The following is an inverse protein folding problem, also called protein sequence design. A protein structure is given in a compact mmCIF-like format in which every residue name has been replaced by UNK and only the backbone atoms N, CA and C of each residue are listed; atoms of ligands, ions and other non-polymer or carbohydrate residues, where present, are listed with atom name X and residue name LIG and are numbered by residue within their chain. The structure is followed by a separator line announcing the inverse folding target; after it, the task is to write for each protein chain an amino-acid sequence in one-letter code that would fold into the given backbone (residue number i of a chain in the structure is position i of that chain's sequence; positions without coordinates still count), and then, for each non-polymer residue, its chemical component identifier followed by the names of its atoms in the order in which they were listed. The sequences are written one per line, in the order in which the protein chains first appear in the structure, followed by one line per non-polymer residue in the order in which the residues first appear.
data_IF_386461058850
#
_entry.id   IF_386461058850
#
_cell.length_a   1.000
_cell.length_b   1.000
_cell.length_c   1.000
_cell.angle_alpha   90.00
_cell.angle_beta   90.00
_cell.angle_gamma   90.00
#
_symmetry.space_group_name_H-M   'P 1'
#
loop_
_entity.id
_entity.type
_entity.pdbx_description
1 polymer ?
#
# COMPACT_ATOMS: atom_id res chain seq x y z
N UNK A 1 -10.79 -22.25 23.42
CA UNK A 1 -11.81 -21.30 22.88
C UNK A 1 -10.39 -20.95 21.76
N UNK A 2 -10.46 -21.04 20.42
CA UNK A 2 -10.11 -20.46 19.39
C UNK A 2 -10.95 -19.90 18.90
N UNK A 3 -10.30 -18.68 18.81
CA UNK A 3 -11.17 -17.20 18.21
C UNK A 3 -11.01 -18.03 15.92
N UNK A 4 -12.00 -18.41 15.83
CA UNK A 4 -11.70 -18.40 14.26
C UNK A 4 -12.13 -16.78 13.74
N UNK A 5 -9.94 -16.66 13.76
CA UNK A 5 -10.16 -15.43 13.09
C UNK A 5 -10.93 -15.89 11.30
N UNK A 6 -11.76 -15.28 10.75
CA UNK A 6 -12.28 -14.53 9.98
C UNK A 6 -11.06 -14.32 9.27
N UNK A 7 -9.94 -14.69 8.05
CA UNK A 7 -8.91 -14.21 7.54
C UNK A 7 -10.07 -13.00 6.91
N UNK A 8 -9.70 -11.90 6.92
CA UNK A 8 -10.15 -10.60 6.15
C UNK A 8 -9.40 -10.30 4.51
N UNK A 9 -10.38 -10.84 3.72
CA UNK A 9 -10.12 -10.78 2.30
C UNK A 9 -10.24 -9.46 1.62
N UNK A 10 -8.76 -9.11 0.59
CA UNK A 10 -8.93 -7.64 0.51
C UNK A 10 -8.87 -7.85 -1.45
N UNK A 11 -10.11 -7.15 -1.54
CA UNK A 11 -10.60 -7.65 -2.88
C UNK A 11 -9.93 -6.12 -3.68
N UNK A 12 -9.93 -6.48 -5.62
CA UNK A 12 -9.36 -5.79 -6.33
C UNK A 12 -9.99 -4.05 -6.25
N UNK A 13 -11.94 -4.48 -6.38
CA UNK A 13 -11.95 -3.63 -5.79
C UNK A 13 -11.83 -2.46 -4.68
N UNK A 14 -11.44 -2.30 -4.01
CA UNK A 14 -11.01 -2.40 -2.31
C UNK A 14 -9.23 -2.02 -2.79
N UNK A 15 -8.32 -2.31 -3.35
CA UNK A 15 -7.62 -1.93 -4.15
C UNK A 15 -7.64 -0.53 -4.96
N UNK A 16 -8.39 -0.83 -5.85
CA UNK A 16 -9.01 -0.01 -6.62
C UNK A 16 -9.23 1.63 -6.18
N UNK A 17 -10.44 1.43 -5.14
CA UNK A 17 -10.76 2.64 -3.93
C UNK A 17 -9.55 3.25 -3.28
N UNK A 18 -8.81 2.24 -2.98
CA UNK A 18 -7.74 2.85 -2.18
C UNK A 18 -6.68 3.56 -2.83
N UNK A 19 -6.48 3.97 -3.51
CA UNK A 19 -5.40 4.15 -4.62
C UNK A 19 -6.02 5.03 -5.03
N UNK A 20 -7.81 5.53 -5.68
CA UNK A 20 -8.21 6.50 -5.95
C UNK A 20 -8.18 7.55 -5.27
N UNK A 21 -8.74 7.00 -3.83
CA UNK A 21 -8.64 8.11 -2.49
C UNK A 21 -7.71 8.59 -2.61
N UNK A 22 -6.64 8.09 -2.61
CA UNK A 22 -5.34 8.31 -2.21
C UNK A 22 -4.74 9.02 -3.50
N UNK A 23 -5.42 9.34 -4.60
CA UNK A 23 -5.32 10.27 -5.11
C UNK A 23 -3.22 9.27 -6.31
N UNK A 24 -3.32 7.97 -5.83
CA UNK A 24 -2.63 7.62 -6.66
C UNK A 24 -2.16 7.12 -8.33
N UNK A 25 -4.05 6.98 -8.77
CA UNK A 25 -3.84 6.62 -10.11
C UNK A 25 -3.88 7.86 -10.67
N UNK A 26 -3.08 8.63 -11.12
CA UNK A 26 -3.17 9.80 -12.11
C UNK A 26 -1.66 10.24 -12.65
N UNK A 27 -1.44 11.12 -13.71
CA UNK A 27 -0.65 11.28 -14.63
C UNK A 27 0.75 11.97 -14.14
N UNK A 28 0.31 12.51 -13.00
CA UNK A 28 1.88 12.79 -12.40
C UNK A 28 2.26 11.79 -11.33
N UNK A 29 2.09 10.76 -10.93
CA UNK A 29 2.47 9.29 -10.12
C UNK A 29 3.05 8.44 -11.34
N UNK A 30 2.28 9.29 -12.88
CA UNK A 30 2.41 7.80 -13.40
C UNK A 30 2.21 6.32 -13.33
N UNK A 31 1.02 6.18 -12.63
CA UNK A 31 0.69 5.11 -12.07
C UNK A 31 -1.07 4.76 -12.77
N UNK A 32 -0.96 4.06 -14.07
CA UNK A 32 -2.05 3.97 -14.40
C UNK A 32 -2.84 3.04 -13.72
N UNK A 33 -4.11 2.58 -14.17
CA UNK A 33 -5.24 1.42 -13.68
C UNK A 33 -4.79 0.03 -13.82
N UNK A 34 -4.19 -0.10 -14.84
CA UNK A 34 -3.34 -1.42 -16.07
C UNK A 34 -2.42 -1.66 -14.94
N UNK A 35 -1.52 -0.87 -14.58
CA UNK A 35 -0.32 -0.90 -13.37
C UNK A 35 -0.59 -1.39 -12.09
N UNK A 36 -1.63 -0.47 -11.95
CA UNK A 36 -2.34 -1.20 -10.00
C UNK A 36 -2.64 -2.44 -10.32
N UNK A 37 -3.91 -2.69 -11.26
CA UNK A 37 -4.17 -4.28 -11.58
C UNK A 37 -3.23 -4.98 -11.63
N UNK A 38 -2.01 -5.13 -12.16
CA UNK A 38 -0.57 -5.80 -12.53
C UNK A 38 -0.05 -6.39 -11.27
N UNK A 39 0.19 -4.90 -10.45
CA UNK A 39 0.65 -4.72 -9.18
C UNK A 39 -0.53 -5.99 -8.17
N UNK A 40 -1.25 -5.55 -8.42
CA UNK A 40 -2.87 -6.59 -7.32
C UNK A 40 -2.33 -8.14 -7.69
N UNK A 41 -2.13 -8.62 -9.31
CA UNK A 41 -2.35 -10.11 -9.51
C UNK A 41 -0.65 -10.28 -9.01
N UNK A 42 0.35 -9.90 -8.93
CA UNK A 42 1.71 -9.97 -8.97
C UNK A 42 2.27 -10.36 -7.37
N UNK A 43 1.16 -9.59 -6.48
CA UNK A 43 1.87 -9.49 -4.99
C UNK A 43 0.85 -10.92 -4.31
N UNK A 44 0.14 -11.72 -5.42
CA UNK A 44 -0.51 -12.68 -4.58
C UNK A 44 0.47 -14.27 -4.43
N UNK A 45 0.56 -14.09 -3.06
CA UNK A 45 1.62 -15.14 -2.97
C UNK A 45 0.79 -16.64 -2.57
N UNK A 46 0.02 -17.09 -3.50
CA UNK A 46 -0.36 -18.43 -3.83
C UNK A 46 0.36 -19.23 -4.80
N UNK A 47 0.24 -20.51 -4.01
CA UNK A 47 0.89 -21.40 -4.87
C UNK A 47 -0.66 -22.25 -5.59
N UNK A 48 0.01 -23.09 -6.60
CA UNK A 48 -0.86 -23.60 -8.12
C UNK A 48 -2.17 -24.17 -7.68
N UNK A 49 -1.69 -24.83 -6.29
CA UNK A 49 -2.85 -25.94 -5.55
C UNK A 49 -3.75 -25.24 -4.61
N UNK A 50 -3.37 -23.96 -4.62
CA UNK A 50 -4.54 -23.64 -3.27
C UNK A 50 -5.74 -22.62 -4.97
N UNK A 51 -5.73 -22.75 -6.02
CA UNK A 51 -6.42 -21.63 -6.90
C UNK A 51 -7.32 -22.50 -6.81
N UNK A 52 -7.52 -23.74 -6.52
CA UNK A 52 -8.74 -24.60 -6.13
C UNK A 52 -10.17 -23.86 -5.11
N UNK A 53 -9.34 -22.75 -3.92
CA UNK A 53 -10.32 -22.15 -3.75
C UNK A 53 -10.44 -20.74 -4.17
N UNK A 54 -11.36 -20.51 -5.11
CA UNK A 54 -12.12 -19.73 -5.86
C UNK A 54 -11.65 -17.99 -5.32
N UNK A 55 -11.96 -18.38 -3.77
CA UNK A 55 -11.86 -16.79 -3.02
C UNK A 55 -10.78 -16.20 -2.99
N UNK A 56 -9.70 -17.31 -2.48
CA UNK A 56 -8.29 -16.82 -2.49
C UNK A 56 -7.76 -15.88 -4.17
N UNK A 57 -8.30 -17.08 -4.83
CA UNK A 57 -8.03 -16.57 -6.68
C UNK A 57 -7.96 -15.09 -6.67
N UNK A 58 -8.88 -14.63 -6.23
CA UNK A 58 -9.18 -13.26 -6.47
C UNK A 58 -9.07 -12.04 -5.28
N UNK A 59 -8.16 -12.32 -4.12
CA UNK A 59 -8.84 -11.58 -3.03
C UNK A 59 -7.01 -11.69 -1.95
N UNK A 60 -6.90 -10.78 -1.74
CA UNK A 60 -5.39 -10.21 -1.17
C UNK A 60 -5.55 -11.12 0.55
N UNK A 61 -4.49 -11.89 0.91
CA UNK A 61 -4.37 -11.55 2.28
C UNK A 61 -3.56 -10.31 2.84
N UNK A 62 -3.40 -10.59 4.02
CA UNK A 62 -2.61 -9.12 4.80
C UNK A 62 -1.27 -9.22 3.79
N UNK A 63 -0.42 -10.07 4.01
CA UNK A 63 1.06 -10.49 4.05
C UNK A 63 0.97 -9.98 2.11
N UNK A 64 -0.23 -10.55 1.18
CA UNK A 64 -0.59 -10.16 -0.15
C UNK A 64 -0.55 -8.43 -0.08
N UNK A 65 -1.34 -8.08 0.43
CA UNK A 65 -1.45 -6.59 1.23
C UNK A 65 -0.28 -5.74 0.90
N UNK A 66 0.52 -6.20 1.91
CA UNK A 66 1.79 -5.78 2.18
C UNK A 66 2.84 -5.69 1.12
N UNK A 67 3.08 -7.28 0.38
CA UNK A 67 3.72 -7.29 -0.63
C UNK A 67 3.46 -6.18 -1.53
N UNK A 68 1.83 -6.09 -1.92
CA UNK A 68 1.30 -4.72 -2.61
C UNK A 68 2.00 -3.52 -2.36
N UNK A 69 1.83 -3.57 -1.43
CA UNK A 69 2.35 -2.23 -1.26
C UNK A 69 3.85 -1.32 -1.41
N UNK A 70 4.71 -3.05 -0.79
CA UNK A 70 5.68 -2.98 -1.23
C UNK A 70 6.17 -2.42 -2.66
N UNK A 71 5.42 -3.17 -3.54
CA UNK A 71 5.60 -2.98 -5.01
C UNK A 71 4.99 -1.60 -5.63
N UNK A 72 4.01 -1.24 -4.94
CA UNK A 72 3.51 0.40 -5.47
C UNK A 72 4.53 1.01 -4.98
N UNK A 73 5.11 1.09 -3.88
CA UNK A 73 6.31 1.69 -3.27
C UNK A 73 7.02 2.51 -4.20
N UNK A 74 7.83 0.72 -4.99
CA UNK A 74 8.79 0.83 -5.41
C UNK A 74 8.48 1.89 -6.87
N UNK A 75 7.31 1.34 -7.22
CA UNK A 75 6.67 1.66 -8.86
C UNK A 75 6.48 3.23 -8.84
N UNK A 76 6.43 3.98 -7.62
CA UNK A 76 6.38 5.62 -7.71
C UNK A 76 7.43 6.41 -7.78
N UNK A 77 7.32 7.14 -8.56
CA UNK A 77 8.44 8.45 -8.48
C UNK A 77 8.57 9.23 -7.73
N UNK A 78 9.74 9.34 -6.98
CA UNK A 78 10.11 10.25 -6.04
C UNK A 78 9.98 11.71 -5.93
N UNK A 79 8.87 12.12 -4.94
CA UNK A 79 9.01 13.69 -5.60
C UNK A 79 10.00 14.44 -5.47
N UNK A 80 9.53 15.62 -6.17
CA UNK A 80 11.09 16.38 -6.83
C UNK A 80 11.48 16.79 -5.28
N UNK A 81 13.02 17.48 -5.07
CA UNK A 81 13.45 18.06 -4.10
C UNK A 81 12.52 19.15 -3.21
N UNK A 82 12.30 19.81 -4.13
CA UNK A 82 11.34 21.12 -3.83
C UNK A 82 10.28 20.63 -2.89
N UNK A 83 9.24 19.60 -3.57
CA UNK A 83 8.26 19.39 -3.08
C UNK A 83 8.53 18.36 -1.65
N UNK A 84 9.89 17.71 -1.47
CA UNK A 84 10.33 17.32 -0.35
C UNK A 84 10.69 18.10 0.42
N UNK A 85 11.48 18.99 0.39
CA UNK A 85 11.29 20.06 1.37
C UNK A 85 10.64 20.73 1.91
N UNK A 86 9.30 21.01 0.97
CA UNK A 86 7.88 22.03 1.76
C UNK A 86 6.83 20.81 2.32
N UNK A 87 7.30 19.50 1.94
CA UNK A 87 6.46 18.28 2.69
C UNK A 87 7.25 18.40 4.64
N UNK A 88 8.48 18.50 4.15
CA UNK A 88 9.45 18.72 5.72
C UNK A 88 9.03 19.86 6.51
N UNK A 89 8.89 20.89 5.47
CA UNK A 89 7.98 21.77 6.52
C UNK A 89 6.94 21.89 7.02
N UNK A 90 5.79 21.07 6.10
CA UNK A 90 4.51 21.03 6.69
C UNK A 90 4.48 20.34 8.06
N UNK A 91 5.44 19.54 7.95
CA UNK A 91 5.55 17.88 8.92
C UNK A 91 6.01 19.00 10.32
N UNK A 92 6.81 19.39 9.82
CA UNK A 92 7.52 19.97 11.02
C UNK A 92 6.68 21.33 12.08
N UNK A 93 5.93 21.63 11.30
CA UNK A 93 4.53 22.54 11.90
C UNK A 93 3.55 22.23 12.35
N UNK A 94 3.36 20.43 11.60
CA UNK A 94 2.22 19.60 12.54
C UNK A 94 2.73 19.35 13.49
N UNK A 95 4.06 19.10 13.80
CA UNK A 95 4.35 18.46 14.90
C UNK A 95 3.94 18.79 16.42
N UNK A 96 3.66 17.70 17.09
CA UNK A 96 3.02 18.19 18.67
C UNK A 96 4.44 18.66 19.65
N UNK A 97 3.95 19.21 20.58
CA UNK A 97 5.43 19.98 21.01
C UNK A 97 5.79 19.23 22.14
N UNK A 98 6.73 18.53 21.65
CA UNK A 98 7.52 17.48 22.61
C UNK A 98 8.19 16.59 22.26
N UNK A 99 7.53 16.30 20.83
CA UNK A 99 8.51 15.52 19.90
C UNK A 99 9.98 15.71 19.50
N UNK A 100 11.21 15.07 20.23
CA UNK A 100 12.28 15.65 19.92
C UNK A 100 13.14 13.87 19.25
N UNK A 101 13.42 14.50 18.19
CA UNK A 101 14.30 12.98 17.62
C UNK A 101 15.28 12.55 18.40
N UNK A 102 15.67 12.72 19.47
CA UNK A 102 16.68 11.98 20.54
C UNK A 102 16.17 11.42 21.47
N UNK A 103 15.02 10.59 21.03
CA UNK A 103 14.43 9.60 21.96
C UNK A 103 14.52 8.08 20.88
N UNK A 104 14.71 7.93 19.64
CA UNK A 104 14.74 6.47 18.87
C UNK A 104 16.28 5.70 19.03
N UNK A 105 17.19 6.26 20.53
CA UNK A 105 17.67 5.44 20.19
C UNK A 105 18.55 5.71 21.74
N UNK A 106 17.64 4.61 22.62
CA UNK A 106 18.27 4.58 23.83
C UNK A 106 17.24 3.17 24.57
#
# INVERSE_FOLDING_TARGET
YKSKSASKYFWMEHWMTLLDNLRLINDRTGLGITQAKIIFMWSMMGSIDELTKRQKAVSWTFVDFIEGLARLADSLPLPPPLELEAAAADYATQRPPGFTATGLFR
#
